data_IF_553437036028
#
_entry.id   IF_553437036028
#
_cell.length_a   1.000
_cell.length_b   1.000
_cell.length_c   1.000
_cell.angle_alpha   90.00
_cell.angle_beta   90.00
_cell.angle_gamma   90.00
#
_symmetry.space_group_name_H-M   'P 1'
#
loop_
_entity.id
_entity.type
_entity.pdbx_description
1 polymer ?
#
# COMPACT_ATOMS: atom_id res chain seq x y z
N UNK A 1 -8.63 -22.48 -3.81
CA UNK A 1 -9.72 -22.95 -3.72
C UNK A 1 -10.73 -22.77 -3.01
N UNK A 2 -10.58 -21.93 -1.75
CA UNK A 2 -11.88 -21.65 -0.68
C UNK A 2 -12.82 -20.53 -1.52
N UNK A 3 -12.29 -19.67 -2.12
CA UNK A 3 -12.81 -18.09 -2.28
C UNK A 3 -13.54 -18.39 -4.10
N UNK A 4 -12.71 -18.99 -4.84
CA UNK A 4 -13.48 -19.81 -6.27
C UNK A 4 -14.42 -20.77 -5.48
N UNK A 5 -14.83 -21.46 -4.85
CA UNK A 5 -16.46 -22.32 -4.75
C UNK A 5 -16.98 -21.77 -3.87
N UNK A 6 -16.27 -20.43 -3.12
CA UNK A 6 -17.36 -19.35 -2.72
C UNK A 6 -18.05 -18.81 -3.55
N UNK A 7 -17.18 -18.28 -4.69
CA UNK A 7 -18.23 -17.73 -5.85
C UNK A 7 -18.57 -18.71 -6.55
N UNK A 8 -18.33 -19.63 -6.68
CA UNK A 8 -19.02 -20.57 -7.78
C UNK A 8 -20.44 -20.99 -6.62
N UNK A 9 -20.59 -20.99 -5.41
CA UNK A 9 -22.34 -20.97 -4.92
C UNK A 9 -22.77 -20.12 -4.21
N UNK A 10 -22.51 -18.95 -4.07
CA UNK A 10 -22.50 -17.95 -3.76
C UNK A 10 -23.05 -16.63 -4.48
N UNK A 11 -22.34 -16.80 -5.63
CA UNK A 11 -22.11 -15.46 -6.87
C UNK A 11 -22.21 -15.72 -8.21
N UNK A 12 -22.33 -17.25 -7.99
CA UNK A 12 -22.81 -17.68 -9.88
C UNK A 12 -21.44 -17.31 -10.36
N UNK A 13 -20.54 -17.73 -10.24
CA UNK A 13 -19.04 -16.95 -10.46
C UNK A 13 -18.96 -15.99 -10.44
N UNK A 14 -20.10 -14.82 -10.69
CA UNK A 14 -19.91 -13.51 -10.88
C UNK A 14 -18.70 -12.80 -9.79
N UNK A 15 -17.46 -12.54 -10.12
CA UNK A 15 -16.48 -11.93 -9.34
C UNK A 15 -17.37 -10.44 -9.08
N UNK A 16 -17.66 -9.82 -9.94
CA UNK A 16 -17.86 -8.13 -10.35
C UNK A 16 -19.06 -7.88 -9.17
N UNK A 17 -20.38 -8.87 -8.94
CA UNK A 17 -21.04 -9.22 -8.40
C UNK A 17 -20.52 -9.32 -6.58
N UNK A 18 -19.53 -10.01 -6.19
CA UNK A 18 -18.67 -9.81 -4.98
C UNK A 18 -18.03 -8.44 -4.57
N UNK A 19 -16.95 -8.23 -5.73
CA UNK A 19 -16.41 -6.98 -5.42
C UNK A 19 -17.34 -5.43 -5.34
N UNK A 20 -18.48 -5.54 -6.17
CA UNK A 20 -19.40 -4.48 -5.81
C UNK A 20 -20.55 -4.56 -4.46
N UNK A 21 -20.08 -5.33 -3.62
CA UNK A 21 -20.99 -5.43 -2.38
C UNK A 21 -19.93 -4.01 -1.73
N UNK A 22 -20.76 -3.61 -0.64
CA UNK A 22 -20.57 -2.21 0.21
C UNK A 22 -19.21 -2.88 0.91
N UNK A 23 -18.34 -1.87 1.05
CA UNK A 23 -17.16 -2.27 1.75
C UNK A 23 -16.69 -2.98 2.90
N UNK A 24 -17.95 -2.44 4.12
CA UNK A 24 -17.84 -3.38 5.44
C UNK A 24 -18.24 -5.05 4.68
N UNK A 25 -19.45 -4.94 4.78
CA UNK A 25 -20.12 -6.21 4.06
C UNK A 25 -18.93 -6.81 3.54
N UNK A 26 -18.01 -6.43 2.39
CA UNK A 26 -17.32 -6.97 1.84
C UNK A 26 -16.70 -7.77 2.09
N UNK A 27 -15.68 -7.11 3.04
CA UNK A 27 -14.49 -7.22 4.29
C UNK A 27 -15.05 -8.56 5.00
N UNK A 28 -16.22 -8.45 5.28
CA UNK A 28 -16.28 -9.06 6.33
C UNK A 28 -16.77 -10.74 5.79
N UNK A 29 -17.72 -10.84 4.76
CA UNK A 29 -17.60 -11.87 3.65
C UNK A 29 -15.68 -12.65 3.47
N UNK A 30 -15.09 -11.45 3.05
CA UNK A 30 -13.78 -11.96 2.82
C UNK A 30 -13.08 -12.55 4.04
N UNK A 31 -13.29 -11.75 5.46
CA UNK A 31 -12.15 -12.51 6.05
C UNK A 31 -13.36 -13.70 7.12
N UNK A 32 -14.36 -13.86 6.42
CA UNK A 32 -15.16 -15.70 6.68
C UNK A 32 -14.47 -16.57 6.62
N UNK A 33 -13.73 -16.23 4.94
CA UNK A 33 -12.79 -17.27 3.91
C UNK A 33 -11.63 -17.65 4.77
N UNK A 34 -11.56 -19.15 4.78
CA UNK A 34 -10.32 -19.65 5.72
C UNK A 34 -8.83 -19.09 4.66
N UNK A 35 -7.82 -18.67 5.48
CA UNK A 35 -6.92 -18.27 4.74
C UNK A 35 -6.73 -17.04 4.24
N UNK A 36 -8.36 -15.96 4.00
CA UNK A 36 -8.00 -14.98 3.85
C UNK A 36 -7.78 -13.61 5.24
N UNK A 37 -6.54 -13.20 5.26
CA UNK A 37 -6.35 -12.08 6.29
C UNK A 37 -6.88 -10.92 5.79
N UNK A 38 -6.55 -10.13 6.62
CA UNK A 38 -6.84 -8.27 6.46
C UNK A 38 -6.36 -7.82 4.94
N UNK A 39 -4.90 -7.60 5.32
CA UNK A 39 -3.98 -7.47 3.86
C UNK A 39 -4.36 -7.95 2.47
N UNK A 40 -4.82 -9.26 2.86
CA UNK A 40 -5.51 -9.96 1.32
C UNK A 40 -6.89 -9.70 0.83
N UNK A 41 -7.36 -9.20 2.29
CA UNK A 41 -9.35 -8.61 2.17
C UNK A 41 -8.94 -7.33 1.34
N UNK A 42 -7.97 -6.10 1.97
CA UNK A 42 -7.82 -5.13 1.32
C UNK A 42 -7.04 -5.17 0.26
N UNK A 43 -6.35 -6.07 -0.08
CA UNK A 43 -5.75 -6.22 -1.47
C UNK A 43 -6.87 -6.16 -2.49
N UNK A 44 -7.53 -7.16 -1.95
CA UNK A 44 -8.66 -8.00 -3.15
C UNK A 44 -9.67 -6.60 -3.23
N UNK A 45 -9.97 -5.79 -2.40
CA UNK A 45 -10.73 -4.74 -2.12
C UNK A 45 -10.48 -3.74 -2.63
N UNK A 46 -9.30 -2.77 -2.93
CA UNK A 46 -8.39 -2.32 -3.49
C UNK A 46 -8.07 -2.33 -4.82
N UNK A 47 -7.77 -3.57 -5.42
CA UNK A 47 -6.85 -4.21 -6.51
C UNK A 47 -8.03 -4.48 -7.36
N UNK A 48 -9.00 -5.36 -6.82
CA UNK A 48 -10.22 -6.04 -7.63
C UNK A 48 -11.08 -4.86 -7.53
N UNK A 49 -11.76 -4.78 -6.39
CA UNK A 49 -13.02 -4.01 -6.67
C UNK A 49 -13.51 -2.58 -6.22
N UNK A 50 -11.87 -2.02 -6.47
CA UNK A 50 -12.17 -0.47 -6.21
C UNK A 50 -12.35 0.59 -5.39
N UNK A 51 -12.49 -0.36 -3.37
CA UNK A 51 -12.29 0.19 -2.86
C UNK A 51 -11.35 1.51 -2.25
N UNK A 52 -11.75 2.77 -2.12
CA UNK A 52 -10.70 3.32 -1.50
C UNK A 52 -10.19 3.23 -0.53
N UNK A 53 -9.24 1.75 0.26
CA UNK A 53 -8.56 1.82 1.35
C UNK A 53 -7.02 1.66 1.54
N UNK A 54 -6.56 1.81 2.30
CA UNK A 54 -5.02 1.94 2.83
C UNK A 54 -4.53 0.15 3.44
N UNK A 55 -3.71 -0.24 2.20
CA UNK A 55 -2.87 -1.84 2.86
C UNK A 55 -2.31 -1.25 3.88
N UNK A 56 -2.18 -2.03 4.84
CA UNK A 56 -1.22 -2.35 5.73
C UNK A 56 -0.27 -3.68 5.90
N UNK A 57 0.32 -3.63 5.07
CA UNK A 57 1.52 -4.27 5.31
C UNK A 57 2.47 -4.52 5.89
N UNK A 58 4.16 -5.21 5.47
CA UNK A 58 5.12 -5.09 6.33
C UNK A 58 5.98 -4.16 5.71
N UNK A 59 5.71 -3.65 4.20
CA UNK A 59 6.19 -2.25 3.86
C UNK A 59 5.79 -0.98 4.66
N UNK A 60 4.40 -1.02 4.18
CA UNK A 60 3.51 0.14 4.75
C UNK A 60 4.21 0.55 6.70
N UNK A 61 4.12 -0.52 7.16
CA UNK A 61 4.25 -0.76 8.89
C UNK A 61 5.86 -0.12 8.79
N UNK A 62 6.37 -1.16 8.53
CA UNK A 62 8.19 -0.14 8.40
C UNK A 62 8.32 0.61 7.88
N UNK A 63 8.16 1.41 7.08
CA UNK A 63 8.38 2.38 6.14
C UNK A 63 7.62 3.87 7.06
N UNK A 64 6.29 3.70 7.75
CA UNK A 64 5.57 4.34 8.47
C UNK A 64 6.45 4.62 10.02
N UNK A 65 6.61 3.67 10.41
CA UNK A 65 7.41 3.47 11.84
C UNK A 65 8.69 4.20 11.74
N UNK A 66 9.57 4.01 10.47
CA UNK A 66 10.96 4.66 10.07
C UNK A 66 10.94 6.16 9.66
N UNK A 67 10.00 6.49 9.40
CA UNK A 67 9.53 7.98 8.76
C UNK A 67 9.09 8.69 10.31
N UNK A 68 8.57 8.11 11.60
CA UNK A 68 7.98 8.72 12.72
C UNK A 68 6.63 9.17 12.23
N UNK A 69 6.06 8.66 11.35
CA UNK A 69 4.73 8.94 10.99
C UNK A 69 3.16 8.49 11.88
N UNK A 70 3.80 7.55 12.83
CA UNK A 70 2.95 6.97 13.51
C UNK A 70 3.53 7.09 15.20
N UNK A 71 3.39 8.18 15.94
CA UNK A 71 4.26 8.81 16.70
C UNK A 71 3.37 8.12 18.31
N UNK A 72 4.24 7.52 19.09
CA UNK A 72 3.59 7.13 20.28
C UNK A 72 3.03 5.32 20.36
N UNK A 73 3.24 4.98 18.81
CA UNK A 73 2.70 3.96 18.15
C UNK A 73 3.86 2.89 17.40
N UNK A 74 4.14 1.71 17.74
CA UNK A 74 5.24 0.74 17.68
C UNK A 74 4.33 -0.20 16.34
N UNK A 75 4.28 0.56 15.45
CA UNK A 75 3.91 0.29 13.92
C UNK A 75 3.71 -1.53 13.54
N UNK A 76 5.34 -1.79 14.23
CA UNK A 76 5.73 -3.44 14.01
C UNK A 76 4.74 -4.52 14.66
N UNK A 77 3.68 -3.53 15.84
CA UNK A 77 2.97 -4.28 16.72
C UNK A 77 2.09 -4.34 16.98
N UNK A 78 1.24 -2.86 16.67
CA UNK A 78 0.10 -2.23 16.73
C UNK A 78 -1.26 -3.34 15.69
N UNK A 79 -2.04 -3.47 15.78
CA UNK A 79 -3.25 -3.71 15.20
C UNK A 79 -3.21 -3.34 13.72
N UNK A 80 -3.90 -4.12 13.20
CA UNK A 80 -3.99 -3.67 11.39
C UNK A 80 -4.94 -2.75 11.50
N UNK A 81 -6.03 -2.72 12.46
CA UNK A 81 -7.11 -2.35 11.81
C UNK A 81 -6.62 -0.71 12.21
N UNK A 82 -5.80 -0.58 13.39
CA UNK A 82 -5.65 0.52 14.06
C UNK A 82 -4.64 1.81 13.40
N UNK A 83 -3.71 1.09 12.74
CA UNK A 83 -2.83 1.64 11.84
C UNK A 83 -3.55 1.77 10.63
N UNK A 84 -4.06 1.27 10.19
CA UNK A 84 -5.53 1.31 8.59
C UNK A 84 -6.11 2.57 9.30
N UNK A 85 -7.15 3.05 9.86
CA UNK A 85 -7.74 3.72 10.57
C UNK A 85 -6.66 5.21 11.02
N UNK A 86 -5.76 5.15 11.41
CA UNK A 86 -4.80 6.38 11.78
C UNK A 86 -4.33 6.78 10.38
N UNK A 87 -3.75 5.90 9.13
CA UNK A 87 -3.72 6.66 7.89
C UNK A 87 -4.52 7.06 7.18
N UNK A 88 -5.98 6.19 7.16
CA UNK A 88 -6.86 6.33 6.39
C UNK A 88 -7.07 8.10 6.74
N UNK A 89 -7.43 8.18 8.18
CA UNK A 89 -8.05 9.82 9.05
C UNK A 89 -7.24 10.56 8.52
N UNK A 90 -5.39 10.42 8.73
CA UNK A 90 -4.82 11.59 8.06
C UNK A 90 -4.62 11.63 6.44
N UNK A 91 -5.48 10.62 5.80
CA UNK A 91 -5.64 11.06 4.64
C UNK A 91 -7.46 11.66 3.88
N UNK A 92 -7.92 11.65 4.87
CA UNK A 92 -9.56 12.07 4.85
C UNK A 92 -9.25 13.38 4.86
N UNK A 93 -9.41 14.27 4.52
CA UNK A 93 -9.49 15.97 4.38
C UNK A 93 -9.56 16.29 2.92
N UNK A 94 -9.79 17.32 2.74
CA UNK A 94 -10.52 18.20 1.11
C UNK A 94 -8.92 18.81 0.81
N UNK A 95 -7.90 18.92 1.36
CA UNK A 95 -6.91 19.21 1.09
C UNK A 95 -6.16 17.76 -0.30
N UNK A 96 -6.37 16.75 0.52
CA UNK A 96 -5.44 15.86 -0.51
C UNK A 96 -6.61 15.12 -1.94
N UNK A 97 -8.25 15.54 -1.62
CA UNK A 97 -9.18 15.95 -2.67
C UNK A 97 -9.41 16.44 -3.71
N UNK A 98 -8.95 17.71 -3.29
CA UNK A 98 -8.84 18.70 -4.69
C UNK A 98 -7.42 18.23 -5.04
N UNK A 99 -6.20 17.87 -4.65
CA UNK A 99 -5.68 17.33 -5.05
C UNK A 99 -5.26 15.91 -5.97
N UNK A 100 -6.42 14.72 -6.12
CA UNK A 100 -6.85 14.04 -6.43
C UNK A 100 -7.41 13.88 -8.07
N UNK A 101 -7.95 15.46 -8.54
CA UNK A 101 -8.10 15.66 -9.83
C UNK A 101 -7.29 16.14 -10.75
N UNK A 102 -5.45 16.50 -10.28
CA UNK A 102 -4.49 16.89 -10.67
C UNK A 102 -3.81 15.51 -11.79
N UNK A 103 -3.72 15.59 -12.94
CA UNK A 103 -2.99 14.66 -13.40
C UNK A 103 -1.61 13.90 -13.05
N UNK A 104 -1.18 15.21 -12.23
CA UNK A 104 0.27 14.90 -11.56
C UNK A 104 0.73 14.28 -10.08
N UNK A 105 -0.57 13.70 -9.39
CA UNK A 105 -0.43 13.24 -8.51
C UNK A 105 0.63 11.72 -8.66
N UNK A 106 -0.01 11.11 -9.26
CA UNK A 106 0.71 10.26 -9.71
C UNK A 106 0.11 9.23 -11.01
N UNK A 107 1.37 8.34 -11.77
CA UNK A 107 0.89 8.13 -12.84
C UNK A 107 0.25 7.44 -12.76
N UNK A 108 -0.91 7.40 -13.80
CA UNK A 108 -2.23 6.02 -13.37
C UNK A 108 -1.53 4.91 -13.91
N UNK A 109 -2.01 4.03 -12.88
CA UNK A 109 -2.41 2.59 -13.50
C UNK A 109 -3.68 2.57 -14.11
N UNK A 110 -3.20 2.38 -15.10
CA UNK A 110 -4.60 2.59 -16.69
C UNK A 110 -5.65 2.26 -16.33
N UNK A 111 -6.17 1.42 -15.12
CA UNK A 111 -7.92 0.92 -15.18
C UNK A 111 -8.42 1.92 -14.45
N UNK A 112 -9.58 1.90 -14.72
CA UNK A 112 -10.68 3.01 -14.61
C UNK A 112 -11.11 2.94 -13.54
N UNK A 113 -10.79 3.53 -12.25
CA UNK A 113 -11.19 3.59 -10.54
C UNK A 113 -11.70 4.90 -10.28
N UNK A 114 -12.06 5.01 -9.17
CA UNK A 114 -12.56 6.42 -8.51
C UNK A 114 -11.10 6.70 -7.73
N UNK A 115 -10.87 8.20 -8.36
CA UNK A 115 -9.82 9.44 -7.88
C UNK A 115 -9.13 8.97 -6.75
N UNK A 116 -9.95 8.74 -5.31
CA UNK A 116 -9.12 8.34 -4.08
C UNK A 116 -8.62 6.85 -4.28
N UNK A 117 -9.41 5.88 -4.81
CA UNK A 117 -8.95 4.41 -5.15
C UNK A 117 -7.20 4.09 -5.65
N UNK A 118 -7.55 5.13 -7.13
CA UNK A 118 -5.95 5.55 -7.85
C UNK A 118 -5.03 5.54 -7.14
N UNK A 119 -5.48 6.81 -5.98
CA UNK A 119 -4.67 6.84 -5.13
C UNK A 119 -3.68 6.37 -4.31
N UNK A 120 -4.91 5.38 -3.11
CA UNK A 120 -4.13 4.25 -2.67
C UNK A 120 -3.60 3.07 -3.28
N UNK A 121 -3.82 2.58 -4.79
CA UNK A 121 -3.19 1.56 -5.14
C UNK A 121 -1.61 2.49 -5.56
N UNK A 122 -1.84 3.67 -6.22
CA UNK A 122 -0.27 4.50 -6.41
C UNK A 122 0.27 4.50 -5.02
N UNK A 123 -0.13 4.85 -3.90
CA UNK A 123 0.31 5.21 -2.52
C UNK A 123 1.25 3.60 -2.06
N UNK A 124 0.00 3.03 -1.98
CA UNK A 124 0.74 1.49 -1.82
C UNK A 124 2.11 0.99 -2.83
N UNK A 125 1.86 1.20 -3.94
CA UNK A 125 3.15 0.99 -5.08
C UNK A 125 4.37 1.74 -4.62
N UNK A 126 4.32 2.77 -4.47
CA UNK A 126 5.30 3.84 -4.05
C UNK A 126 5.86 3.19 -3.06
N UNK A 127 4.86 3.15 -1.59
CA UNK A 127 5.57 2.51 -0.08
C UNK A 127 5.98 1.11 -0.76
N UNK A 128 5.90 0.29 -1.44
CA UNK A 128 6.22 -0.87 -1.93
C UNK A 128 7.95 -0.57 -2.32
N UNK A 129 7.37 0.09 -3.44
CA UNK A 129 8.83 0.96 -4.10
C UNK A 129 10.04 1.25 -3.07
N UNK A 130 9.91 2.04 -2.39
CA UNK A 130 11.05 2.41 -1.25
C UNK A 130 11.41 1.44 -0.68
N UNK A 131 10.07 0.55 -0.16
CA UNK A 131 10.56 -0.34 0.47
C UNK A 131 11.51 -1.82 0.17
N UNK A 132 11.35 -1.63 -1.29
CA UNK A 132 12.14 -2.97 -1.82
C UNK A 132 13.70 -2.13 -2.02
N UNK A 133 13.72 -1.17 -2.38
CA UNK A 133 15.20 -0.23 -3.16
C UNK A 133 16.10 0.46 -1.75
N UNK A 134 15.38 1.03 -0.83
CA UNK A 134 16.07 1.89 0.23
C UNK A 134 15.52 1.53 1.46
N UNK A 135 14.06 1.86 1.79
CA UNK A 135 14.40 1.08 2.79
C UNK A 135 14.17 -0.23 3.57
N UNK A 136 15.09 -1.32 3.13
CA UNK A 136 15.09 -2.58 3.52
C UNK A 136 14.97 -2.94 4.78
N UNK A 137 14.36 -4.43 4.87
CA UNK A 137 14.20 -4.32 6.57
C UNK A 137 15.58 -4.75 6.94
N UNK A 138 16.24 -5.20 6.20
CA UNK A 138 18.36 -4.96 7.01
C UNK A 138 18.94 -4.43 5.96
N UNK A 139 19.99 -3.65 6.72
CA UNK A 139 20.46 -2.56 5.94
C UNK A 139 20.47 -1.75 4.98
N UNK A 140 19.78 -0.59 5.93
CA UNK A 140 18.84 0.42 5.01
C UNK A 140 19.77 1.52 4.13
N UNK A 141 19.16 1.60 2.90
CA UNK A 141 20.17 2.26 1.95
C UNK A 141 20.10 3.59 1.87
N UNK A 142 20.13 4.25 2.79
CA UNK A 142 20.22 5.69 2.81
C UNK A 142 20.75 6.81 2.12
N UNK A 143 22.43 6.16 2.23
CA UNK A 143 23.35 7.28 1.51
C UNK A 143 23.48 6.21 0.10
N UNK A 144 23.13 5.47 -0.37
CA UNK A 144 23.77 4.04 -1.41
C UNK A 144 22.23 4.16 -1.76
N UNK A 145 23.15 3.78 -3.32
CA UNK A 145 21.91 3.63 -4.55
C UNK A 145 20.57 2.50 -4.35
N UNK A 146 19.29 2.85 -5.04
CA UNK A 146 18.61 1.79 -4.31
C UNK A 146 19.24 0.04 -5.28
N UNK A 147 18.23 -0.88 -4.41
CA UNK A 147 18.89 -2.40 -4.39
C UNK A 147 18.19 -2.88 -5.52
N UNK A 148 19.47 -3.10 -6.57
CA UNK A 148 19.02 -4.00 -7.52
C UNK A 148 18.37 -5.18 -7.57
N UNK A 149 17.07 -5.61 -7.59
CA UNK A 149 17.09 -7.54 -6.46
C UNK A 149 17.38 -7.95 -8.05
N UNK A 150 17.94 -9.34 -7.79
CA UNK A 150 18.26 -10.24 -9.35
C UNK A 150 17.26 -10.73 -9.79
N UNK A 151 15.92 -11.06 -9.33
CA UNK A 151 14.97 -11.61 -10.04
C UNK A 151 14.21 -10.39 -10.78
N UNK A 152 14.09 -9.26 -10.29
CA UNK A 152 13.35 -7.98 -10.77
C UNK A 152 14.14 -8.09 -12.45
N UNK A 153 13.10 -8.08 -13.59
CA UNK A 153 13.48 -7.90 -14.79
C UNK A 153 14.24 -6.75 -14.79
N UNK A 154 15.45 -6.92 -15.22
CA UNK A 154 16.32 -5.21 -15.36
C UNK A 154 15.62 -4.68 -16.60
N UNK A 155 14.84 -4.41 -17.34
CA UNK A 155 14.10 -3.96 -18.07
C UNK A 155 12.71 -3.20 -17.36
N UNK A 156 12.31 -3.68 -16.49
CA UNK A 156 10.98 -3.04 -15.82
C UNK A 156 11.71 -2.46 -14.54
N UNK A 157 12.78 -2.84 -14.04
CA UNK A 157 12.98 -1.10 -12.92
C UNK A 157 13.63 -0.27 -13.69
N UNK A 158 15.05 -0.50 -14.64
CA UNK A 158 15.44 0.21 -15.36
C UNK A 158 15.39 1.36 -16.36
N UNK A 159 13.82 1.11 -16.56
CA UNK A 159 13.02 2.13 -17.61
C UNK A 159 11.84 3.38 -16.78
N UNK A 160 11.52 2.41 -15.33
CA UNK A 160 10.91 2.99 -14.27
C UNK A 160 11.48 4.04 -13.10
N UNK A 161 12.46 3.16 -12.93
CA UNK A 161 13.13 3.96 -11.68
C UNK A 161 14.11 4.66 -11.95
N UNK A 162 14.03 5.80 -12.06
CA UNK A 162 15.28 7.09 -12.15
C UNK A 162 16.41 6.85 -10.94
N UNK A 163 17.58 7.00 -11.72
CA UNK A 163 18.77 6.96 -11.02
C UNK A 163 18.65 7.72 -9.89
N UNK A 164 18.78 6.39 -8.60
CA UNK A 164 19.41 7.30 -7.07
C UNK A 164 20.56 6.95 -6.48
N UNK A 165 20.80 7.98 -5.89
CA UNK A 165 21.95 8.21 -5.09
C UNK A 165 22.04 7.28 -4.19
N UNK A 166 20.69 7.83 -3.52
CA UNK A 166 19.72 7.39 -1.63
C UNK A 166 18.87 7.57 -1.85
N UNK A 167 17.97 7.02 -0.59
CA UNK A 167 16.92 7.19 -0.23
C UNK A 167 16.45 8.32 -0.64
N UNK A 168 15.14 9.01 -1.24
CA UNK A 168 14.47 10.40 -1.35
C UNK A 168 13.51 11.07 0.22
N UNK A 169 13.52 10.45 0.74
CA UNK A 169 13.10 9.92 2.22
C UNK A 169 13.90 10.32 3.15
N UNK A 170 15.33 10.27 3.02
CA UNK A 170 15.75 10.59 4.36
C UNK A 170 16.23 12.08 5.03
N UNK A 171 15.04 13.23 4.16
CA UNK A 171 15.47 14.37 4.63
C UNK A 171 14.03 14.77 5.44
N UNK A 172 13.19 13.61 5.58
CA UNK A 172 12.11 13.26 6.47
C UNK A 172 12.31 11.94 7.36
N UNK A 173 13.36 11.03 6.55
CA UNK A 173 12.83 9.78 8.12
C UNK A 173 13.68 10.50 9.59
N UNK A 174 13.14 10.16 10.21
CA UNK A 174 13.13 10.38 11.89
C UNK A 174 13.94 9.41 12.05
N UNK A 175 13.75 8.02 11.95
CA UNK A 175 15.19 6.97 11.89
C UNK A 175 16.44 7.01 11.77
N UNK A 176 16.16 7.85 10.44
CA UNK A 176 18.06 8.42 9.68
C UNK A 176 18.28 9.79 10.54
N UNK A 177 17.59 10.56 11.23
CA UNK A 177 17.63 11.79 11.80
C UNK A 177 18.05 11.54 13.38
N UNK A 178 17.99 10.26 13.63
CA UNK A 178 18.26 9.83 14.97
C UNK A 178 19.99 9.24 14.99
N UNK A 179 19.78 8.58 13.97
CA UNK A 179 21.42 8.08 13.76
C UNK A 179 22.59 9.16 13.29
N UNK A 180 22.28 10.06 12.50
CA UNK A 180 23.29 11.57 12.35
C UNK A 180 24.17 11.40 13.63
N UNK A 181 25.47 12.02 13.76
CA UNK A 181 26.36 12.65 14.82
C UNK A 181 25.69 14.08 15.18
#
# INVERSE_FOLDING_TARGET
QAIARYLATKYDEDVGALLARPRAALRAELLALPRIGRETADTIMLYGGTHPLFIVDAYARRLLGRLGMLPGIDAMRAPYDTIQALVEDALAGPELDARLDEPAFAPPIRDVAPPRAQFFRNFHALIVEECIHHCLATRMRQKEPGARRTFVDPRKCAAHCLRCAGCPLTGMCATYRAGEP
#
